data_IF_711919252897
#
_entry.id   IF_711919252897
#
_cell.length_a   1.000
_cell.length_b   1.000
_cell.length_c   1.000
_cell.angle_alpha   90.00
_cell.angle_beta   90.00
_cell.angle_gamma   90.00
#
_symmetry.space_group_name_H-M   'P 1'
#
loop_
_entity.id
_entity.type
_entity.pdbx_description
1 polymer ?
#
# COMPACT_ATOMS: atom_id res chain seq x y z
N UNK A 1 -12.98 -9.65 -5.93
CA UNK A 1 -12.35 -8.29 -5.80
C UNK A 1 -12.25 -7.66 -7.09
N UNK A 2 -12.80 -7.80 -8.51
CA UNK A 2 -12.53 -7.63 -9.40
C UNK A 2 -13.19 -5.39 -9.50
N UNK A 3 -14.40 -6.67 -9.07
CA UNK A 3 -15.61 -5.04 -8.81
C UNK A 3 -15.01 -4.24 -7.76
N UNK A 4 -14.31 -4.09 -6.65
CA UNK A 4 -13.66 -3.18 -6.01
C UNK A 4 -12.66 -2.21 -6.55
N UNK A 5 -11.80 -3.56 -7.28
CA UNK A 5 -11.08 -2.78 -7.94
C UNK A 5 -11.68 -1.55 -8.98
N UNK A 6 -12.49 -2.18 -9.75
CA UNK A 6 -13.16 -0.75 -10.98
C UNK A 6 -13.50 0.02 -10.08
N UNK A 7 -14.01 -0.02 -9.03
CA UNK A 7 -14.61 1.06 -7.83
C UNK A 7 -13.62 1.69 -7.32
N UNK A 8 -12.26 1.49 -7.10
CA UNK A 8 -11.26 1.65 -6.62
C UNK A 8 -10.73 2.79 -7.79
N UNK A 9 -10.58 2.08 -8.99
CA UNK A 9 -10.44 2.86 -10.38
C UNK A 9 -11.03 3.63 -10.57
N UNK A 10 -12.59 3.99 -10.64
CA UNK A 10 -13.51 4.74 -10.71
C UNK A 10 -13.55 6.15 -9.51
N UNK A 11 -12.80 5.50 -8.55
CA UNK A 11 -12.38 6.94 -7.33
C UNK A 11 -11.45 7.45 -7.47
N UNK A 12 -10.83 7.27 -9.00
CA UNK A 12 -9.10 8.16 -8.75
C UNK A 12 -8.19 7.12 -8.10
N UNK A 13 -8.16 6.53 -7.68
CA UNK A 13 -7.10 5.47 -6.56
C UNK A 13 -6.12 4.71 -7.54
N UNK A 14 -6.27 4.98 -8.60
CA UNK A 14 -5.10 4.25 -9.62
C UNK A 14 -4.98 2.86 -9.01
N UNK A 15 -5.99 1.62 -8.93
CA UNK A 15 -4.86 0.27 -8.37
C UNK A 15 -3.91 -0.11 -9.27
N UNK A 16 -3.06 -1.57 -8.93
CA UNK A 16 -2.63 -2.28 -10.02
C UNK A 16 -3.83 -2.98 -10.77
N UNK A 17 -2.96 -3.80 -12.01
CA UNK A 17 -3.90 -4.50 -12.68
C UNK A 17 -4.17 -6.08 -11.94
N UNK A 18 -2.94 -6.03 -11.18
CA UNK A 18 -2.82 -7.35 -10.57
C UNK A 18 -3.37 -7.57 -9.11
N UNK A 19 -3.45 -6.62 -8.13
CA UNK A 19 -3.21 -6.14 -7.01
C UNK A 19 -4.37 -6.90 -6.48
N UNK A 20 -5.58 -7.40 -7.15
CA UNK A 20 -6.86 -8.20 -6.44
C UNK A 20 -6.55 -9.60 -6.02
N UNK A 21 -5.43 -10.62 -6.30
CA UNK A 21 -4.61 -11.89 -6.03
C UNK A 21 -4.03 -11.20 -5.12
N UNK A 22 -3.27 -10.41 -4.93
CA UNK A 22 -2.34 -10.30 -3.49
C UNK A 22 -3.23 -10.03 -2.69
N UNK A 23 -4.27 -9.25 -2.49
CA UNK A 23 -5.12 -8.74 -1.91
C UNK A 23 -6.00 -9.73 -1.40
N UNK A 24 -6.68 -10.41 -2.26
CA UNK A 24 -7.40 -11.82 -1.64
C UNK A 24 -6.28 -12.56 -0.84
N UNK A 25 -5.34 -12.91 -0.80
CA UNK A 25 -4.12 -13.74 -0.63
C UNK A 25 -3.48 -13.35 0.95
N UNK A 26 -4.17 -12.36 1.22
CA UNK A 26 -3.96 -11.55 2.78
C UNK A 26 -4.79 -11.90 3.47
N UNK A 27 -6.11 -12.22 3.33
CA UNK A 27 -7.40 -12.82 4.10
C UNK A 27 -8.23 -12.67 3.34
N UNK A 28 -8.57 -14.27 2.74
CA UNK A 28 -10.19 -13.89 1.90
C UNK A 28 -11.08 -13.70 2.96
N UNK A 29 -11.32 -14.27 3.85
CA UNK A 29 -12.23 -13.59 4.33
C UNK A 29 -12.66 -12.03 4.58
N UNK A 30 -11.77 -11.15 4.48
CA UNK A 30 -11.60 -9.76 4.38
C UNK A 30 -12.33 -8.97 3.64
N UNK A 31 -13.09 -9.26 2.98
CA UNK A 31 -13.66 -8.84 1.75
C UNK A 31 -15.49 -8.68 1.49
N UNK A 32 -15.73 -7.60 1.65
CA UNK A 32 -17.50 -7.75 2.16
C UNK A 32 -18.17 -6.59 1.25
N UNK A 33 -19.24 -7.12 0.60
CA UNK A 33 -20.10 -6.53 -0.69
C UNK A 33 -21.35 -6.17 0.31
N UNK A 34 -21.50 -5.19 -0.04
CA UNK A 34 -23.51 -4.77 0.25
C UNK A 34 -24.37 -4.97 -1.26
N UNK A 35 -25.25 -6.29 -1.60
CA UNK A 35 -26.23 -5.91 -2.34
C UNK A 35 -27.24 -5.50 -2.19
N UNK A 36 -28.11 -4.92 -3.24
CA UNK A 36 -29.82 -3.90 -3.01
C UNK A 36 -30.24 -4.87 -4.74
N UNK A 37 -31.26 -5.96 -4.48
CA UNK A 37 -31.80 -6.66 -4.96
C UNK A 37 -31.49 -7.66 -5.99
N UNK A 38 -30.04 -7.75 -5.30
CA UNK A 38 -29.07 -9.09 -6.27
C UNK A 38 -27.90 -8.01 -6.83
N UNK A 39 -27.97 -6.66 -6.72
CA UNK A 39 -27.22 -5.92 -7.48
C UNK A 39 -25.82 -5.32 -6.69
N UNK A 40 -24.52 -5.15 -7.14
CA UNK A 40 -23.63 -4.44 -5.97
C UNK A 40 -23.72 -3.09 -5.97
N UNK A 41 -23.78 -2.76 -4.43
CA UNK A 41 -24.20 -1.23 -4.03
C UNK A 41 -22.84 -0.39 -3.81
N UNK A 42 -21.82 -1.66 -2.65
CA UNK A 42 -20.86 -1.00 -2.20
C UNK A 42 -19.62 -1.91 -1.37
N UNK A 43 -18.78 -1.51 -0.79
CA UNK A 43 -18.32 -2.85 -0.86
C UNK A 43 -16.85 -2.03 -0.16
N UNK A 44 -16.48 -2.59 0.78
CA UNK A 44 -15.12 -2.95 2.33
C UNK A 44 -14.13 -4.13 2.15
N UNK A 45 -12.88 -3.62 2.47
CA UNK A 45 -11.78 -4.96 2.80
C UNK A 45 -11.58 -4.33 4.66
N UNK A 46 -11.74 -5.53 5.23
CA UNK A 46 -11.03 -5.63 6.71
C UNK A 46 -10.30 -7.02 6.83
N UNK A 47 -9.16 -6.77 6.44
CA UNK A 47 -7.91 -7.54 6.04
C UNK A 47 -7.69 -7.62 7.55
N UNK A 48 -7.88 -9.13 8.34
CA UNK A 48 -7.18 -9.59 9.58
C UNK A 48 -5.92 -10.22 8.85
N UNK A 49 -4.93 -9.46 9.22
CA UNK A 49 -3.24 -10.07 9.68
C UNK A 49 -2.99 -11.22 10.37
N UNK A 50 -3.49 -11.22 11.65
CA UNK A 50 -3.39 -12.10 12.79
C UNK A 50 -4.67 -11.86 13.69
N UNK A 51 -4.78 -12.31 14.72
CA UNK A 51 -4.73 -12.48 16.22
C UNK A 51 -5.16 -10.18 16.93
N UNK A 52 -3.93 -9.95 16.22
CA UNK A 52 -3.83 -8.83 17.20
C UNK A 52 -3.77 -7.45 15.84
N UNK A 53 -3.92 -7.39 14.77
CA UNK A 53 -3.66 -6.74 13.84
C UNK A 53 -4.52 -6.55 12.91
N UNK A 54 -5.44 -5.84 11.74
CA UNK A 54 -5.74 -5.96 11.24
C UNK A 54 -6.30 -4.27 10.08
N UNK A 55 -6.75 -4.04 8.94
CA UNK A 55 -6.55 -3.20 8.37
C UNK A 55 -7.62 -2.79 6.80
N UNK A 56 -8.20 -1.79 7.25
CA UNK A 56 -9.40 -1.61 6.43
C UNK A 56 -9.30 -0.73 5.26
N UNK A 57 -9.92 -0.90 4.13
CA UNK A 57 -9.69 -0.88 2.80
C UNK A 57 -10.74 -0.80 1.91
N UNK A 58 -10.54 0.19 0.74
CA UNK A 58 -12.03 -0.37 0.15
C UNK A 58 -13.29 0.27 -0.01
N UNK A 59 -13.43 1.23 1.04
CA UNK A 59 -14.56 1.77 1.83
C UNK A 59 -15.46 2.60 0.37
N UNK A 60 -16.15 1.87 -0.04
CA UNK A 60 -16.63 2.77 -1.36
C UNK A 60 -18.35 2.06 -1.52
N UNK A 61 -18.84 3.31 -1.44
CA UNK A 61 -20.92 3.34 -1.97
C UNK A 61 -21.18 3.56 -3.41
N UNK A 62 -21.65 2.89 -4.42
CA UNK A 62 -22.15 3.87 -5.32
C UNK A 62 -22.83 5.47 -5.15
N UNK A 63 -22.20 6.51 -5.87
CA UNK A 63 -22.81 7.57 -5.50
C UNK A 63 -23.84 8.30 -5.35
N UNK A 64 -24.50 7.41 -6.46
CA UNK A 64 -26.00 7.31 -6.21
C UNK A 64 -26.94 7.00 -5.24
N UNK A 65 -26.26 5.81 -4.20
CA UNK A 65 -26.86 5.26 -3.12
C UNK A 65 -26.34 5.95 -2.02
N UNK A 66 -25.52 6.59 -2.03
CA UNK A 66 -24.89 7.36 -0.34
C UNK A 66 -25.46 8.10 -0.24
N UNK A 67 -25.59 8.40 1.18
CA UNK A 67 -26.43 8.45 2.60
C UNK A 67 -27.54 7.91 2.58
N UNK A 68 -27.47 6.56 2.66
CA UNK A 68 -29.11 5.60 2.33
C UNK A 68 -28.45 4.83 3.46
N UNK A 69 -27.41 4.65 4.47
CA UNK A 69 -27.24 3.82 5.51
C UNK A 69 -26.44 2.70 4.92
N UNK A 70 -26.13 2.41 3.84
CA UNK A 70 -25.88 1.12 3.17
C UNK A 70 -23.87 1.10 3.90
N UNK A 71 -23.41 2.84 3.51
CA UNK A 71 -22.06 2.45 4.07
C UNK A 71 -21.92 2.22 5.52
N UNK A 72 -23.00 2.24 6.16
CA UNK A 72 -22.52 2.08 7.66
C UNK A 72 -23.38 0.52 8.04
N UNK A 73 -23.58 -0.19 7.75
CA UNK A 73 -23.93 -1.29 7.07
C UNK A 73 -22.51 -2.37 7.00
N UNK A 74 -22.18 -1.53 5.94
CA UNK A 74 -20.55 -2.10 5.32
C UNK A 74 -19.66 -1.98 6.49
N UNK A 75 -19.41 -0.80 7.07
CA UNK A 75 -18.28 -0.76 8.02
C UNK A 75 -18.61 -1.27 9.25
N UNK A 76 -20.02 -1.42 10.18
CA UNK A 76 -20.22 -1.95 11.19
C UNK A 76 -20.17 -3.92 10.78
N UNK A 77 -20.17 -4.20 9.95
CA UNK A 77 -19.81 -5.44 9.66
C UNK A 77 -18.34 -6.03 9.47
N UNK A 78 -17.51 -4.86 8.80
CA UNK A 78 -16.13 -4.93 9.09
C UNK A 78 -15.25 -4.60 10.44
N UNK A 79 -16.19 -3.77 11.09
CA UNK A 79 -15.78 -3.49 12.83
C UNK A 79 -16.04 -5.02 13.35
N UNK A 80 -17.25 -5.90 12.91
CA UNK A 80 -17.45 -7.12 14.22
C UNK A 80 -16.21 -7.84 13.19
N UNK A 81 -16.08 -8.42 12.16
CA UNK A 81 -14.75 -9.11 11.50
C UNK A 81 -13.30 -8.31 12.93
N UNK A 82 -13.03 -7.24 12.56
CA UNK A 82 -12.14 -7.30 13.09
C UNK A 82 -11.68 -7.45 14.42
N UNK A 83 -13.29 -7.41 15.42
CA UNK A 83 -12.88 -7.87 16.63
C UNK A 83 -12.74 -6.72 17.92
N UNK A 84 -11.16 -7.55 18.57
CA UNK A 84 -10.74 -6.61 19.19
C UNK A 84 -9.26 -6.37 18.51
N UNK A 85 -8.86 -6.43 17.57
CA UNK A 85 -7.56 -6.03 16.71
C UNK A 85 -7.79 -4.72 16.93
N UNK A 86 -6.19 -3.98 16.91
CA UNK A 86 -5.83 -2.61 16.41
C UNK A 86 -5.95 -2.89 14.92
N UNK A 87 -6.70 -1.73 14.51
CA UNK A 87 -7.54 -1.82 13.29
C UNK A 87 -6.77 0.03 12.31
N UNK A 88 -5.87 -0.72 11.34
CA UNK A 88 -5.44 0.50 10.23
C UNK A 88 -5.85 0.74 9.42
N UNK A 89 -5.86 2.08 8.85
CA UNK A 89 -6.52 2.51 7.92
C UNK A 89 -6.32 3.69 6.81
N UNK A 90 -5.95 3.84 5.60
CA UNK A 90 -5.57 5.14 5.27
C UNK A 90 -7.18 5.90 4.46
N UNK A 91 -7.22 7.18 5.47
CA UNK A 91 -8.94 7.47 5.58
C UNK A 91 -8.39 8.45 4.20
N UNK A 92 -10.00 9.42 3.59
CA UNK A 92 -9.92 10.39 2.90
C UNK A 92 -10.07 11.38 4.25
N UNK A 93 -8.91 12.23 3.46
CA UNK A 93 -8.59 13.51 4.62
C UNK A 93 -10.12 14.01 4.65
N UNK A 94 -11.13 14.36 3.75
CA UNK A 94 -12.63 15.17 4.19
C UNK A 94 -13.19 13.89 5.15
N UNK A 95 -13.04 12.68 5.47
CA UNK A 95 -13.98 11.91 6.17
C UNK A 95 -13.43 11.80 7.44
N UNK A 96 -12.17 12.70 8.01
CA UNK A 96 -11.51 12.53 9.45
C UNK A 96 -12.78 12.49 10.51
N UNK A 97 -13.35 13.40 10.47
CA UNK A 97 -14.31 13.80 11.67
C UNK A 97 -15.55 12.35 11.91
N UNK A 98 -15.72 11.68 10.66
CA UNK A 98 -16.43 10.33 10.79
C UNK A 98 -15.51 9.43 11.19
N UNK A 99 -14.18 9.20 11.00
CA UNK A 99 -13.92 8.32 11.74
C UNK A 99 -13.17 8.41 12.82
N UNK A 100 -13.38 9.82 13.18
CA UNK A 100 -12.53 10.22 14.56
C UNK A 100 -14.21 9.60 15.29
N UNK A 101 -15.03 10.08 15.06
CA UNK A 101 -16.35 9.52 16.01
C UNK A 101 -16.79 7.87 15.95
N UNK A 102 -15.93 7.53 15.25
CA UNK A 102 -16.22 5.59 15.00
C UNK A 102 -14.55 5.34 15.35
N UNK A 103 -14.22 5.94 16.51
CA UNK A 103 -12.89 5.71 17.68
C UNK A 103 -11.84 5.38 17.44
N UNK A 104 -11.20 6.39 15.93
CA UNK A 104 -10.03 6.41 15.13
C UNK A 104 -9.45 7.05 14.81
N UNK A 105 -7.65 7.13 15.14
CA UNK A 105 -7.11 8.86 15.52
C UNK A 105 -6.27 8.61 14.42
N UNK A 106 -6.23 9.49 14.31
CA UNK A 106 -4.64 10.07 13.29
C UNK A 106 -3.52 9.93 13.50
N UNK A 107 -3.05 9.06 13.22
CA UNK A 107 -1.36 8.66 13.27
C UNK A 107 0.06 9.64 12.17
N UNK A 108 -0.52 9.71 10.99
CA UNK A 108 0.65 10.40 10.40
C UNK A 108 -0.39 10.64 8.70
N UNK A 109 -0.01 11.54 7.92
CA UNK A 109 -0.07 11.54 6.91
C UNK A 109 0.43 10.93 5.93
N UNK A 110 -0.33 10.23 5.01
CA UNK A 110 0.78 9.78 3.29
C UNK A 110 0.37 10.82 2.00
N UNK A 111 1.34 10.62 1.39
CA UNK A 111 0.79 10.97 -0.01
C UNK A 111 1.05 10.88 -1.30
N UNK A 112 0.35 10.60 -1.90
CA UNK A 112 1.17 9.95 -3.38
C UNK A 112 1.58 11.27 -3.93
N UNK A 113 3.20 11.23 -4.56
CA UNK A 113 3.50 11.49 -5.97
C UNK A 113 3.28 10.80 -7.30
N UNK A 114 3.24 11.85 -8.43
CA UNK A 114 2.97 11.63 -9.78
C UNK A 114 4.58 12.08 -10.13
N UNK A 115 5.37 11.27 -11.13
CA UNK A 115 6.30 11.40 -11.91
C UNK A 115 6.22 10.81 -12.71
N UNK A 116 7.59 10.65 -13.82
CA UNK A 116 8.02 9.75 -15.04
C UNK A 116 8.77 9.29 -14.99
N UNK A 117 8.79 7.85 -15.32
CA UNK A 117 9.70 6.84 -15.48
C UNK A 117 10.85 7.73 -16.48
N UNK A 118 11.97 7.99 -15.67
CA UNK A 118 13.34 7.95 -16.51
C UNK A 118 14.28 6.53 -16.75
N UNK A 119 15.00 6.12 -17.70
CA UNK A 119 15.81 5.26 -18.08
C UNK A 119 17.09 5.77 -17.11
N UNK A 120 17.74 4.93 -16.34
CA UNK A 120 18.71 4.86 -15.61
C UNK A 120 19.70 3.89 -16.03
N UNK A 121 21.55 4.31 -16.47
CA UNK A 121 22.48 3.12 -15.85
C UNK A 121 22.04 2.17 -14.67
N UNK A 122 22.20 1.01 -14.66
CA UNK A 122 22.74 1.00 -13.15
C UNK A 122 24.42 1.16 -12.54
N UNK A 123 23.26 1.40 -11.11
CA UNK A 123 24.27 2.58 -10.63
C UNK A 123 25.20 1.10 -10.11
N UNK A 124 26.85 1.52 -10.66
CA UNK A 124 28.05 0.64 -10.49
C UNK A 124 28.15 0.69 -8.74
N UNK A 125 28.43 -0.88 -8.57
CA UNK A 125 28.60 -1.02 -7.26
C UNK A 125 27.24 -1.21 -6.59
N UNK A 126 25.91 -1.17 -7.06
CA UNK A 126 24.73 -1.01 -6.59
C UNK A 126 25.13 -3.10 -5.89
N UNK A 127 24.61 -3.38 -4.67
CA UNK A 127 24.54 -4.87 -4.64
C UNK A 127 22.97 -5.03 -5.01
N UNK A 128 22.16 -4.50 -6.28
CA UNK A 128 20.70 -5.16 -6.40
C UNK A 128 21.13 -6.56 -6.77
N UNK A 129 19.52 -7.35 -6.70
CA UNK A 129 19.16 -8.40 -7.12
C UNK A 129 17.55 -9.13 -7.12
N UNK A 130 17.58 -9.68 -7.77
CA UNK A 130 16.04 -9.99 -8.07
C UNK A 130 15.72 -10.37 -6.69
N UNK A 131 14.48 -10.08 -5.96
CA UNK A 131 14.12 -10.11 -4.61
C UNK A 131 13.37 -11.11 -4.82
N UNK A 132 13.34 -12.26 -6.11
CA UNK A 132 12.67 -13.88 -6.46
C UNK A 132 13.84 -14.46 -5.99
N UNK A 133 15.03 -14.27 -6.21
CA UNK A 133 16.28 -15.00 -6.29
C UNK A 133 16.66 -15.18 -4.43
N UNK A 134 16.42 -14.25 -4.21
CA UNK A 134 16.63 -14.76 -2.16
C UNK A 134 15.97 -15.33 -1.80
N UNK A 135 16.26 -16.40 -0.36
CA UNK A 135 15.32 -16.89 0.22
C UNK A 135 14.34 -16.13 0.82
N UNK A 136 12.86 -16.36 0.61
CA UNK A 136 12.00 -15.60 1.01
C UNK A 136 11.60 -15.56 2.42
N UNK A 137 12.35 -16.42 3.17
CA UNK A 137 12.53 -16.12 5.00
C UNK A 137 13.03 -14.69 5.23
N UNK A 138 14.13 -14.42 4.36
CA UNK A 138 14.76 -12.86 4.55
C UNK A 138 13.57 -12.39 4.54
N UNK A 139 13.34 -12.06 3.11
CA UNK A 139 12.07 -11.12 2.72
C UNK A 139 11.13 -10.88 4.22
N UNK A 140 10.52 -12.05 4.41
CA UNK A 140 9.54 -12.11 5.21
C UNK A 140 9.70 -11.00 7.46
N UNK A 141 11.67 -11.22 6.89
CA UNK A 141 11.92 -11.09 7.92
C UNK A 141 12.16 -9.79 8.06
N UNK A 142 12.48 -9.29 6.77
CA UNK A 142 13.06 -7.99 6.67
C UNK A 142 11.77 -7.18 6.88
N UNK A 143 10.75 -7.39 6.14
CA UNK A 143 9.14 -6.65 5.67
C UNK A 143 8.45 -6.65 6.85
N UNK A 144 8.33 -7.94 7.97
CA UNK A 144 8.05 -7.65 9.55
C UNK A 144 8.50 -6.16 10.36
N UNK A 145 9.39 -5.72 9.75
CA UNK A 145 10.09 -4.67 10.54
C UNK A 145 9.26 -3.36 10.21
N UNK A 146 8.75 -3.36 9.08
CA UNK A 146 8.14 -2.14 8.59
C UNK A 146 6.30 -2.64 8.08
N UNK A 147 5.97 -3.81 8.54
CA UNK A 147 4.76 -3.58 8.15
C UNK A 147 4.20 -4.85 10.06
N UNK A 148 3.17 -4.02 11.00
CA UNK A 148 2.66 -4.76 11.89
C UNK A 148 2.39 -6.01 12.41
N UNK A 149 2.65 -7.11 11.38
CA UNK A 149 1.47 -8.58 11.29
C UNK A 149 2.56 -8.95 10.37
N UNK A 150 2.56 -10.67 10.91
CA UNK A 150 3.28 -11.46 9.57
C UNK A 150 2.15 -11.60 8.17
N UNK A 151 2.60 -11.09 7.32
CA UNK A 151 1.72 -11.22 5.88
C UNK A 151 2.71 -11.91 4.62
N UNK A 152 2.64 -13.37 4.82
CA UNK A 152 3.46 -13.86 4.26
C UNK A 152 2.99 -14.55 2.70
N UNK A 153 1.57 -14.52 2.89
CA UNK A 153 0.75 -15.28 1.09
C UNK A 153 1.06 -13.48 0.80
N UNK A 154 0.36 -13.03 1.16
CA UNK A 154 0.60 -11.38 0.46
C UNK A 154 1.80 -11.07 -0.31
N UNK A 155 3.10 -11.12 0.49
CA UNK A 155 4.17 -10.66 -0.17
C UNK A 155 4.57 -12.13 -0.96
N UNK A 156 4.57 -13.08 -0.56
CA UNK A 156 4.28 -14.46 -1.68
C UNK A 156 3.59 -13.74 -2.72
N UNK A 157 2.48 -13.51 -3.19
CA UNK A 157 1.75 -12.93 -4.31
C UNK A 157 2.16 -11.61 -5.03
N UNK A 158 2.74 -10.56 -4.14
CA UNK A 158 3.09 -9.86 -4.08
C UNK A 158 4.49 -9.28 -4.92
N UNK A 159 5.42 -9.98 -4.69
CA UNK A 159 6.48 -10.12 -5.62
C UNK A 159 6.49 -10.71 -7.06
N UNK A 160 5.30 -11.73 -7.23
CA UNK A 160 5.22 -12.24 -8.18
C UNK A 160 4.22 -11.88 -8.98
N UNK A 161 3.96 -10.63 -8.90
CA UNK A 161 2.66 -10.18 -9.80
C UNK A 161 3.26 -10.04 -11.17
N UNK A 162 2.48 -10.32 -11.97
CA UNK A 162 2.08 -10.25 -13.43
C UNK A 162 2.77 -8.94 -13.86
N UNK A 163 4.05 -8.91 -14.90
CA UNK A 163 4.45 -7.43 -15.42
C UNK A 163 5.43 -6.45 -13.84
N UNK A 164 5.37 -7.11 -12.99
CA UNK A 164 6.02 -5.93 -11.70
C UNK A 164 7.53 -6.96 -11.53
N UNK A 165 8.24 -5.80 -11.33
CA UNK A 165 9.43 -6.09 -10.85
C UNK A 165 10.35 -5.81 -9.72
N UNK A 166 10.64 -6.84 -9.33
CA UNK A 166 10.90 -6.55 -7.38
C UNK A 166 12.59 -6.97 -7.11
N UNK A 167 12.92 -6.03 -6.56
CA UNK A 167 14.37 -5.38 -6.46
C UNK A 167 14.87 -5.57 -4.79
N UNK A 168 15.93 -6.21 -4.55
CA UNK A 168 16.28 -5.92 -3.34
C UNK A 168 17.73 -5.52 -3.45
N UNK A 169 18.04 -5.08 -2.63
CA UNK A 169 19.68 -3.94 -1.83
C UNK A 169 20.36 -4.68 -1.12
N UNK A 170 21.30 -5.42 -1.26
CA UNK A 170 21.88 -6.16 -0.18
C UNK A 170 23.33 -5.28 0.13
N UNK A 171 23.60 -5.45 1.70
CA UNK A 171 24.66 -5.43 2.24
C UNK A 171 25.47 -5.90 2.65
N UNK A 172 26.72 -6.82 1.88
CA UNK A 172 27.25 -8.08 1.89
C UNK A 172 26.39 -9.09 1.58
N UNK A 173 26.15 -9.65 2.16
CA UNK A 173 25.04 -10.77 2.37
C UNK A 173 23.73 -10.95 2.92
N UNK A 174 23.30 -9.16 3.69
CA UNK A 174 22.02 -9.03 4.62
C UNK A 174 21.68 -8.21 3.64
N UNK A 175 20.05 -8.60 3.77
CA UNK A 175 19.09 -7.38 2.69
C UNK A 175 19.15 -6.55 3.83
N UNK A 176 19.33 -5.29 2.86
CA UNK A 176 19.50 -3.67 3.54
C UNK A 176 17.78 -3.08 3.10
N UNK A 177 17.10 -3.31 1.76
CA UNK A 177 16.17 -2.58 1.72
C UNK A 177 15.54 -3.92 0.48
N UNK A 178 14.53 -3.56 -0.08
CA UNK A 178 13.50 -3.90 -0.98
C UNK A 178 12.26 -3.40 -1.63
N UNK A 179 12.15 -2.99 -3.05
CA UNK A 179 11.16 -2.22 -3.28
C UNK A 179 10.50 -3.28 -4.72
N UNK A 180 9.03 -2.88 -5.08
CA UNK A 180 8.36 -3.80 -5.93
C UNK A 180 8.17 -2.60 -6.86
N UNK A 181 7.97 -2.26 -8.25
CA UNK A 181 7.58 -2.06 -8.93
C UNK A 181 6.29 -2.64 -9.55
N UNK A 182 5.05 -2.40 -10.30
CA UNK A 182 4.35 -3.03 -10.53
C UNK A 182 3.59 -2.16 -11.80
N UNK A 183 2.16 -2.80 -12.80
CA UNK A 183 1.44 -2.41 -13.66
C UNK A 183 0.16 -1.98 -12.99
N UNK A 184 -0.09 -0.32 -13.03
CA UNK A 184 -1.55 0.46 -12.49
C UNK A 184 -2.66 0.33 -13.90
N UNK A 185 -3.80 1.08 -13.54
CA UNK A 185 -4.77 1.28 -14.90
C UNK A 185 -4.21 2.41 -15.15
N UNK A 186 -3.12 3.43 -14.84
CA UNK A 186 -2.28 4.45 -15.20
C UNK A 186 -1.03 3.96 -15.17
N UNK A 187 -0.02 3.62 -15.80
CA UNK A 187 1.43 4.07 -15.77
C UNK A 187 1.70 2.94 -14.89
N UNK A 188 2.65 3.21 -13.38
CA UNK A 188 2.99 2.15 -13.12
C UNK A 188 3.41 2.48 -10.71
N UNK A 189 3.36 2.11 -10.15
CA UNK A 189 3.28 2.38 -9.05
C UNK A 189 4.80 1.51 -8.13
N UNK A 190 5.66 2.26 -7.36
CA UNK A 190 6.46 1.70 -6.62
C UNK A 190 5.61 1.58 -5.47
N UNK A 191 6.05 0.56 -5.12
CA UNK A 191 5.24 -0.06 -3.37
C UNK A 191 5.28 -1.92 -3.08
N UNK A 192 6.28 -1.90 -2.20
CA UNK A 192 6.32 -0.57 -1.18
C UNK A 192 8.07 0.15 -1.91
N UNK A 193 8.81 0.57 -1.01
CA UNK A 193 10.43 0.63 -0.83
C UNK A 193 10.60 1.13 0.37
N UNK A 194 11.16 0.16 1.05
CA UNK A 194 11.51 -0.14 2.23
C UNK A 194 12.76 -0.01 2.78
N UNK A 195 14.28 0.53 3.48
CA UNK A 195 15.25 0.97 3.32
C UNK A 195 15.62 1.04 4.19
N UNK A 196 17.05 0.75 4.54
CA UNK A 196 17.82 0.81 5.36
C UNK A 196 18.62 1.94 6.06
N UNK A 197 18.65 3.04 4.52
CA UNK A 197 19.36 4.42 4.24
C UNK A 197 18.86 4.86 3.03
N UNK A 198 18.96 6.26 2.82
CA UNK A 198 18.24 7.12 1.85
C UNK A 198 19.13 7.15 0.87
N UNK A 199 20.10 6.58 0.59
CA UNK A 199 21.15 5.99 -0.47
C UNK A 199 20.85 4.90 -1.04
N UNK A 200 20.19 3.88 -0.42
CA UNK A 200 20.01 2.40 -0.73
C UNK A 200 18.12 2.64 -1.23
N UNK A 201 17.49 3.79 -1.06
CA UNK A 201 15.88 4.38 -1.40
C UNK A 201 16.29 4.60 -2.98
N UNK A 202 17.02 5.50 -2.65
CA UNK A 202 17.20 6.43 -3.74
C UNK A 202 18.01 5.43 -5.15
N UNK A 203 18.65 4.32 -4.69
CA UNK A 203 19.05 3.43 -5.98
C UNK A 203 18.06 2.38 -6.28
N UNK A 204 17.05 1.87 -5.17
CA UNK A 204 16.22 1.12 -5.24
C UNK A 204 15.35 1.59 -6.32
N UNK A 205 14.37 3.18 -6.07
CA UNK A 205 13.88 4.25 -6.52
C UNK A 205 14.09 4.14 -8.16
N UNK A 206 15.46 4.65 -8.50
CA UNK A 206 16.09 4.81 -9.51
C UNK A 206 15.95 3.70 -10.63
N UNK A 207 16.45 2.95 -10.11
CA UNK A 207 16.44 1.11 -10.50
C UNK A 207 15.07 0.80 -11.08
N UNK A 208 13.87 1.00 -10.00
CA UNK A 208 12.97 0.61 -10.42
C UNK A 208 11.88 1.33 -11.43
N UNK A 209 12.05 2.46 -10.76
CA UNK A 209 11.65 3.32 -11.98
C UNK A 209 12.38 3.36 -13.31
N UNK A 210 13.21 2.92 -14.04
CA UNK A 210 13.36 2.62 -14.80
C UNK A 210 12.72 1.33 -15.82
N UNK A 211 12.52 0.69 -15.13
CA UNK A 211 11.27 -0.21 -16.13
C UNK A 211 10.02 0.53 -16.47
N UNK A 212 9.65 1.57 -16.13
CA UNK A 212 9.05 2.65 -16.42
C UNK A 212 9.10 3.66 -17.47
N UNK A 213 10.33 3.42 -17.88
CA UNK A 213 10.66 4.52 -18.71
C UNK A 213 9.80 5.15 -19.74
N UNK A 214 9.47 6.58 -19.41
CA UNK A 214 8.84 7.24 -20.33
C UNK A 214 7.11 7.17 -19.88
N UNK A 215 7.20 6.28 -18.83
CA UNK A 215 5.20 6.72 -18.70
C UNK A 215 5.39 7.00 -17.22
N UNK A 216 4.04 7.16 -16.57
CA UNK A 216 3.78 7.60 -15.31
C UNK A 216 4.23 6.73 -13.99
N UNK A 217 4.88 7.55 -13.09
CA UNK A 217 5.34 6.54 -11.94
C UNK A 217 4.25 7.01 -10.56
N UNK A 218 4.07 6.27 -9.65
CA UNK A 218 3.29 6.75 -8.85
C UNK A 218 4.06 6.06 -7.43
N UNK A 219 4.38 6.87 -6.16
CA UNK A 219 5.43 6.98 -4.95
C UNK A 219 3.83 7.11 -3.69
N UNK A 220 4.05 6.30 -3.07
CA UNK A 220 2.73 6.97 -2.02
C UNK A 220 3.78 6.31 -0.93
N UNK A 221 3.91 7.81 -0.10
CA UNK A 221 5.37 8.25 1.04
C UNK A 221 4.29 8.65 1.81
N UNK A 222 4.69 8.37 3.48
CA UNK A 222 4.65 8.93 4.85
C UNK A 222 5.37 10.29 4.76
N UNK A 223 4.30 11.53 4.64
CA UNK A 223 4.97 12.77 4.83
C UNK A 223 5.83 12.86 5.68
N UNK A 224 5.97 12.33 7.00
CA UNK A 224 6.95 12.59 8.12
C UNK A 224 7.98 12.32 7.95
N UNK A 225 8.46 11.44 6.89
CA UNK A 225 9.41 10.67 6.22
C UNK A 225 10.41 11.91 5.12
N UNK A 226 11.33 12.90 6.02
CA UNK A 226 11.95 13.53 5.39
C UNK A 226 12.90 13.23 4.22
N UNK A 227 13.20 12.19 4.62
CA UNK A 227 14.30 11.57 3.44
C UNK A 227 13.38 11.12 2.17
N UNK A 228 11.97 10.14 2.44
CA UNK A 228 11.20 9.95 1.67
C UNK A 228 10.85 11.60 0.87
N UNK A 229 10.15 12.62 1.13
CA UNK A 229 9.80 13.45 0.91
C UNK A 229 11.22 14.16 0.35
N UNK A 230 12.45 14.10 0.39
CA UNK A 230 13.66 15.02 -0.03
C UNK A 230 13.69 13.95 -1.44
N UNK A 231 13.55 12.65 -1.70
CA UNK A 231 13.50 11.47 -2.86
C UNK A 231 12.56 12.64 -3.80
N UNK A 232 11.37 12.38 -3.33
CA UNK A 232 10.35 13.22 -4.59
C UNK A 232 10.86 14.20 -4.87
N UNK A 233 10.88 14.95 -4.29
CA UNK A 233 11.51 16.32 -4.76
C UNK A 233 12.73 16.88 -5.46
N UNK A 234 13.80 15.27 -5.48
CA UNK A 234 14.62 15.38 -6.53
C UNK A 234 14.64 14.48 -7.73
N UNK A 235 13.40 13.88 -7.64
CA UNK A 235 12.91 13.36 -9.39
C UNK A 235 11.90 13.96 -9.41
N UNK A 236 11.46 15.70 -9.13
CA UNK A 236 10.62 16.53 -9.78
C UNK A 236 9.12 15.88 -9.69
N UNK A 237 8.91 14.73 -8.62
CA UNK A 237 7.27 14.30 -8.62
C UNK A 237 6.28 15.17 -8.10
N UNK A 238 5.11 14.91 -8.75
CA UNK A 238 4.49 16.19 -8.05
C UNK A 238 3.32 15.58 -6.98
N UNK A 239 2.64 16.26 -5.92
CA UNK A 239 1.35 15.33 -4.86
C UNK A 239 0.14 15.70 -6.16
N UNK A 240 -0.29 14.40 -5.51
CA UNK A 240 -1.65 14.32 -6.39
C UNK A 240 -2.82 13.85 -5.39
N UNK A 241 -2.00 13.01 -4.60
CA UNK A 241 -3.52 12.98 -3.34
C UNK A 241 -3.02 13.10 -2.38
N UNK A 242 -3.71 12.84 -1.19
CA UNK A 242 -3.57 12.48 0.40
C UNK A 242 -4.69 11.77 0.99
N UNK A 243 -3.85 11.02 1.88
CA UNK A 243 -4.84 10.00 2.94
C UNK A 243 -4.13 10.61 4.59
N UNK A 244 -4.67 10.12 5.21
CA UNK A 244 -4.40 9.76 7.02
C UNK A 244 -4.71 8.54 7.32
N UNK A 245 -3.65 8.44 7.40
CA UNK A 245 -3.37 7.12 8.26
C UNK A 245 -3.86 6.54 9.80
N UNK A 246 -4.73 6.26 9.68
CA UNK A 246 -5.61 6.34 11.02
C UNK A 246 -6.20 4.53 11.82
N UNK A 247 -5.65 5.10 12.99
CA UNK A 247 -5.73 3.82 14.09
C UNK A 247 -7.04 3.68 14.72
N UNK A 248 -7.62 2.77 14.96
CA UNK A 248 -8.19 2.35 16.37
C UNK A 248 -7.77 0.86 17.11
N UNK A 249 -7.54 2.05 18.42
CA UNK A 249 -6.24 1.48 19.01
C UNK A 249 -4.88 2.08 18.78
N UNK A 250 -4.10 1.22 19.75
CA UNK A 250 -2.78 1.82 19.66
C UNK A 250 -2.14 1.71 18.35
N UNK A 251 -1.31 2.56 17.74
CA UNK A 251 -0.84 2.60 16.62
C UNK A 251 0.49 1.73 16.61
N UNK A 252 0.74 0.69 15.53
CA UNK A 252 2.08 0.42 15.85
C UNK A 252 3.52 0.99 15.83
N UNK A 253 4.26 0.76 16.61
CA UNK A 253 5.40 1.35 16.43
C UNK A 253 6.77 0.90 15.42
N UNK A 254 6.38 2.00 13.92
CA UNK A 254 7.09 1.49 12.83
C UNK A 254 8.38 2.65 12.78
N UNK A 255 9.26 1.93 12.10
CA UNK A 255 10.43 2.81 11.71
C UNK A 255 10.01 3.77 10.33
N UNK A 256 9.07 4.61 10.53
CA UNK A 256 8.50 5.48 9.46
C UNK A 256 9.82 6.27 8.50
N UNK A 257 10.92 6.24 9.08
CA UNK A 257 12.06 7.11 8.52
C UNK A 257 13.01 6.10 7.56
N UNK A 258 12.14 4.99 7.55
CA UNK A 258 13.03 3.36 6.41
C UNK A 258 12.05 3.37 5.52
N UNK A 259 10.90 3.64 5.50
CA UNK A 259 9.27 3.82 5.01
C UNK A 259 9.57 4.91 3.55
N UNK A 260 10.59 4.82 2.30
CA UNK A 260 10.01 5.34 1.80
C UNK A 260 9.14 5.26 0.47
N UNK A 261 8.20 4.47 0.02
CA UNK A 261 6.87 3.72 -0.44
C UNK A 261 6.21 3.16 0.51
N UNK A 262 5.25 3.44 0.83
CA UNK A 262 4.33 2.25 1.92
C UNK A 262 3.76 1.38 0.87
N UNK A 263 3.15 0.30 1.57
CA UNK A 263 2.71 -0.94 0.32
C UNK A 263 0.95 -0.72 -0.68
N UNK A 264 0.39 0.01 0.01
CA UNK A 264 -0.61 0.65 -0.42
C UNK A 264 -1.40 1.35 0.41
N UNK A 265 -2.64 1.91 0.12
CA UNK A 265 -2.91 2.60 0.68
C UNK A 265 -4.87 1.67 1.46
N UNK A 266 -4.80 0.66 0.38
CA UNK A 266 -6.12 -0.23 0.75
C UNK A 266 -5.92 -1.54 1.81
N UNK A 267 -4.65 -2.01 2.18
CA UNK A 267 -3.99 -2.72 2.93
C UNK A 267 -2.93 -2.64 4.12
N UNK A 268 -2.31 -1.50 3.94
CA UNK A 268 -1.27 -0.99 4.25
C UNK A 268 0.05 -0.86 4.30
#
# INVERSE_FOLDING_TARGET
MDIAIDWAAAEGWNPGIHDADSFYAADPNGFFMAQLNGEPVGCISAVAYDDTFGFLGFYIVRKDLRNQGIGMELWQTAIRYMGNRTVGGDGVVAMLDKYSQCGFNVAHFNARYEGVGVASEPVSGSCLADLRDLPFAELVRYDRRFFPAPRRQFLKSWINQAGSHSMAAMDGSRLAGYGVIRPCRRGFKLAPIFADTADIAETLFSTLSSFAAGEPVFLDIPVCNRAAMELVERHGMTKVFETARIYRGAPPALPLDNIYGITSFELG
#
